data_IF_078268887940
#
_entry.id   IF_078268887940
#
_cell.length_a   1.000
_cell.length_b   1.000
_cell.length_c   1.000
_cell.angle_alpha   90.00
_cell.angle_beta   90.00
_cell.angle_gamma   90.00
#
_symmetry.space_group_name_H-M   'P 1'
#
loop_
_entity.id
_entity.type
_entity.pdbx_description
1 polymer ?
#
# COMPACT_ATOMS: atom_id res chain seq x y z
N UNK A 1 15.58 8.86 -12.95
CA UNK A 1 14.78 8.20 -12.12
C UNK A 1 15.15 7.80 -10.63
N UNK A 2 14.86 9.48 -9.57
CA UNK A 2 15.35 9.40 -8.15
C UNK A 2 14.95 7.77 -7.63
N UNK A 3 15.67 6.86 -7.32
CA UNK A 3 14.99 5.70 -6.48
C UNK A 3 14.97 5.78 -4.89
N UNK A 4 13.79 6.36 -4.78
CA UNK A 4 13.01 6.67 -3.42
C UNK A 4 12.90 4.95 -2.50
N UNK A 5 14.43 4.71 -2.38
CA UNK A 5 14.32 3.30 -1.56
C UNK A 5 14.15 3.69 -0.61
N UNK A 6 13.13 3.57 0.36
CA UNK A 6 12.91 3.92 1.51
C UNK A 6 12.88 2.50 2.45
N UNK A 7 13.83 1.97 3.30
CA UNK A 7 13.85 0.99 4.12
C UNK A 7 12.75 0.20 4.57
N UNK A 8 11.16 1.17 4.71
CA UNK A 8 9.86 1.18 4.92
C UNK A 8 8.69 0.37 3.90
N UNK A 9 9.55 0.20 2.52
CA UNK A 9 8.85 -0.63 1.08
C UNK A 9 9.06 -2.02 1.56
N UNK A 10 9.74 -2.32 2.32
CA UNK A 10 10.08 -4.13 2.05
C UNK A 10 8.43 -4.90 2.85
N UNK A 11 8.50 -4.25 4.17
CA UNK A 11 7.20 -4.93 4.88
C UNK A 11 6.05 -4.71 4.06
N UNK A 12 5.72 -3.16 3.15
CA UNK A 12 4.87 -3.43 2.61
C UNK A 12 4.76 -4.02 1.40
N UNK A 13 5.82 -4.24 0.42
CA UNK A 13 6.15 -5.51 -0.78
C UNK A 13 5.66 -6.62 0.12
N UNK A 14 6.17 -7.05 1.64
CA UNK A 14 5.58 -8.39 2.12
C UNK A 14 4.29 -8.40 2.20
N UNK A 15 3.35 -7.35 2.48
CA UNK A 15 1.97 -7.66 2.54
C UNK A 15 1.58 -7.42 1.12
N UNK A 16 1.56 -7.08 0.39
CA UNK A 16 1.26 -7.16 -1.02
C UNK A 16 1.45 -8.36 -1.22
N UNK A 17 2.73 -8.97 -1.45
CA UNK A 17 3.06 -10.51 -2.08
C UNK A 17 2.06 -11.41 -1.06
N UNK A 18 1.85 -10.92 -0.01
CA UNK A 18 0.67 -12.29 0.66
C UNK A 18 -1.02 -11.70 -0.12
N UNK A 19 -1.02 -10.67 -0.39
CA UNK A 19 -2.55 -10.08 -1.04
C UNK A 19 -2.00 -11.08 -2.56
N UNK A 20 -1.25 -10.81 -2.98
CA UNK A 20 -0.66 -11.68 -4.59
C UNK A 20 -1.67 -13.16 -3.88
N UNK A 21 -0.84 -13.99 -3.41
CA UNK A 21 -1.00 -15.38 -3.07
C UNK A 21 -2.34 -15.33 -2.70
N UNK A 22 -3.38 -14.84 -2.06
CA UNK A 22 -4.50 -14.71 -2.09
C UNK A 22 -5.75 -14.37 -3.09
N UNK A 23 -5.32 -13.69 -3.74
CA UNK A 23 -5.88 -13.54 -4.94
C UNK A 23 -5.94 -14.54 -5.94
N UNK A 24 -4.48 -15.28 -6.20
CA UNK A 24 -3.91 -16.64 -6.72
C UNK A 24 -4.88 -17.65 -6.38
N UNK A 25 -5.50 -17.79 -5.35
CA UNK A 25 -6.49 -18.82 -4.65
C UNK A 25 -8.08 -18.04 -5.36
N UNK A 26 -8.17 -17.18 -4.87
CA UNK A 26 -9.33 -16.64 -5.31
C UNK A 26 -9.96 -16.86 -6.82
N UNK A 27 -9.14 -16.74 -7.47
CA UNK A 27 -8.82 -16.76 -9.32
C UNK A 27 -9.18 -18.71 -9.22
N UNK A 28 -8.44 -19.15 -8.33
CA UNK A 28 -8.31 -20.81 -8.87
C UNK A 28 -9.81 -20.94 -8.19
N UNK A 29 -10.59 -20.88 -7.19
CA UNK A 29 -11.99 -20.74 -6.63
C UNK A 29 -12.76 -20.57 -7.56
N UNK A 30 -12.71 -19.36 -8.53
CA UNK A 30 -13.52 -19.06 -9.64
C UNK A 30 -13.58 -20.03 -10.50
N UNK A 31 -12.32 -20.83 -11.23
CA UNK A 31 -11.84 -21.74 -12.05
C UNK A 31 -12.56 -22.98 -11.89
N UNK A 32 -12.59 -23.54 -10.27
CA UNK A 32 -12.99 -24.75 -10.10
C UNK A 32 -14.29 -24.52 -9.72
N UNK A 33 -14.98 -23.65 -10.05
CA UNK A 33 -16.44 -23.66 -9.36
C UNK A 33 -17.17 -23.65 -8.09
N UNK A 34 -15.92 -22.73 -7.17
CA UNK A 34 -16.82 -23.14 -5.69
C UNK A 34 -18.07 -21.72 -5.60
N UNK A 35 -18.73 -22.35 -4.63
CA UNK A 35 -19.34 -21.27 -4.33
C UNK A 35 -19.37 -20.01 -4.17
N UNK A 36 -20.21 -19.14 -4.36
CA UNK A 36 -20.44 -17.40 -5.28
C UNK A 36 -19.96 -16.85 -3.52
N UNK A 37 -20.65 -17.07 -1.94
CA UNK A 37 -19.99 -16.64 -0.90
C UNK A 37 -19.02 -16.47 -0.32
N UNK A 38 -18.45 -17.84 -0.91
CA UNK A 38 -16.87 -18.05 -0.48
C UNK A 38 -16.33 -17.49 -1.14
N UNK A 39 -16.32 -17.30 -2.62
CA UNK A 39 -15.06 -16.26 -3.40
C UNK A 39 -15.58 -14.94 -3.18
N UNK A 40 -16.87 -14.49 -2.39
CA UNK A 40 -16.91 -13.04 -2.38
C UNK A 40 -16.20 -12.94 -0.95
N UNK A 41 -16.66 -13.87 -0.06
CA UNK A 41 -15.53 -13.79 1.51
C UNK A 41 -13.81 -13.26 1.36
N UNK A 42 -13.43 -14.22 0.04
CA UNK A 42 -11.87 -14.51 -0.23
C UNK A 42 -11.30 -13.01 -0.62
N UNK A 43 -12.22 -12.77 -1.87
CA UNK A 43 -11.89 -11.39 -2.52
C UNK A 43 -12.12 -10.12 -1.19
N UNK A 44 -13.25 -10.08 -0.39
CA UNK A 44 -13.11 -8.94 0.37
C UNK A 44 -12.14 -9.04 1.36
N UNK A 45 -11.57 -10.19 1.54
CA UNK A 45 -10.31 -10.16 2.41
C UNK A 45 -8.79 -9.82 1.60
N UNK A 46 -8.85 -9.97 0.01
CA UNK A 46 -7.74 -9.59 -0.49
C UNK A 46 -7.98 -7.93 -0.72
N UNK A 47 -9.09 -7.58 -0.88
CA UNK A 47 -9.42 -5.76 -1.07
C UNK A 47 -9.53 -5.41 0.31
N UNK A 48 -9.68 -5.56 1.30
CA UNK A 48 -8.74 -5.76 2.78
C UNK A 48 -7.22 -5.40 2.54
N UNK A 49 -6.62 -6.29 2.39
CA UNK A 49 -5.41 -6.39 2.61
C UNK A 49 -4.37 -5.78 1.88
N UNK A 50 -5.03 -5.00 0.56
CA UNK A 50 -4.39 -4.13 -0.41
C UNK A 50 -4.70 -2.88 0.47
N UNK A 51 -6.04 -2.53 0.74
CA UNK A 51 -6.38 -1.21 1.22
C UNK A 51 -5.44 -1.09 2.24
N UNK A 52 -5.49 -1.83 3.35
CA UNK A 52 -4.49 -1.98 4.47
C UNK A 52 -2.76 -1.25 4.11
N UNK A 53 -2.24 -2.19 3.25
CA UNK A 53 -1.09 -2.13 2.19
C UNK A 53 -0.80 -0.53 1.97
N UNK A 54 -2.33 0.23 1.08
CA UNK A 54 -2.34 1.71 0.66
C UNK A 54 -2.22 2.47 1.96
N UNK A 55 -2.48 2.34 2.95
CA UNK A 55 -2.68 3.37 4.23
C UNK A 55 -1.67 3.20 4.66
N UNK A 56 -0.65 1.90 4.91
CA UNK A 56 0.81 1.93 5.54
C UNK A 56 1.51 2.42 5.05
N UNK A 57 1.39 2.44 3.45
CA UNK A 57 2.51 3.21 2.33
C UNK A 57 1.97 4.42 2.43
N UNK A 58 0.81 5.42 3.20
CA UNK A 58 0.80 7.07 3.14
C UNK A 58 1.44 7.13 4.34
N UNK A 59 0.70 6.50 5.31
CA UNK A 59 1.33 6.67 6.49
C UNK A 59 2.80 6.98 6.82
N UNK A 60 3.89 5.72 6.47
CA UNK A 60 4.77 5.45 6.13
C UNK A 60 5.47 6.65 5.44
N UNK A 61 5.30 7.30 4.23
CA UNK A 61 5.56 8.27 3.66
C UNK A 61 5.50 9.70 4.35
N UNK A 62 4.09 9.96 4.91
CA UNK A 62 4.18 10.77 5.73
C UNK A 62 4.82 11.57 6.82
N UNK A 63 5.01 10.68 7.74
CA UNK A 63 5.94 10.04 8.95
C UNK A 63 7.38 10.49 8.19
N UNK A 64 8.04 10.02 7.01
CA UNK A 64 9.63 9.94 6.34
C UNK A 64 9.52 11.61 6.07
N UNK A 65 8.20 12.43 4.99
CA UNK A 65 8.60 14.01 5.18
C UNK A 65 8.77 15.23 5.77
N UNK A 66 7.99 14.44 7.47
CA UNK A 66 8.27 15.29 8.68
C UNK A 66 9.39 14.82 9.25
N UNK A 67 10.25 13.75 9.07
CA UNK A 67 11.47 13.96 9.79
C UNK A 67 12.21 14.82 10.01
N UNK A 68 13.04 15.09 10.59
CA UNK A 68 14.37 16.12 11.07
C UNK A 68 15.30 16.48 9.94
N UNK A 69 15.62 15.08 9.06
CA UNK A 69 17.02 15.11 7.88
C UNK A 69 15.87 15.94 6.66
N UNK A 70 14.71 15.41 7.02
CA UNK A 70 14.37 16.19 5.23
C UNK A 70 13.76 18.00 5.34
N UNK A 71 13.40 18.19 6.70
CA UNK A 71 12.63 19.36 6.47
C UNK A 71 14.38 20.44 7.12
N UNK A 72 15.24 19.89 6.95
CA UNK A 72 16.55 20.92 6.43
C UNK A 72 17.24 20.96 5.06
N UNK A 73 16.59 20.22 4.19
CA UNK A 73 16.72 19.68 2.93
C UNK A 73 15.90 20.48 1.80
N UNK A 74 14.88 20.33 2.14
CA UNK A 74 13.66 21.21 1.33
C UNK A 74 12.31 22.00 2.17
N UNK A 75 12.01 23.10 0.81
CA UNK A 75 11.27 23.91 1.48
C UNK A 75 10.16 23.58 1.97
N UNK A 76 9.41 24.10 3.19
CA UNK A 76 7.83 23.82 3.51
C UNK A 76 6.68 24.18 1.90
N UNK A 77 7.11 24.56 1.01
CA UNK A 77 6.12 24.40 0.05
C UNK A 77 6.13 23.25 -0.83
N UNK A 78 7.36 22.77 -0.62
CA UNK A 78 7.90 21.40 -1.68
C UNK A 78 7.28 19.98 -0.72
N UNK A 79 7.21 20.47 0.74
CA UNK A 79 6.77 19.32 1.40
C UNK A 79 5.41 18.85 1.59
N UNK A 80 4.73 20.45 1.50
CA UNK A 80 3.63 20.51 1.55
C UNK A 80 2.39 20.10 0.26
N UNK A 81 3.62 20.43 -1.31
CA UNK A 81 2.78 19.70 -1.84
C UNK A 81 3.12 18.27 -2.35
N UNK A 82 4.02 17.90 -2.00
CA UNK A 82 3.84 16.19 -1.67
C UNK A 82 3.36 15.55 -0.72
N UNK A 83 2.86 16.00 0.26
CA UNK A 83 1.82 15.65 1.30
C UNK A 83 0.28 15.51 0.62
N UNK A 84 0.00 16.54 -0.11
CA UNK A 84 -1.11 16.92 -0.74
C UNK A 84 -1.63 15.85 -2.41
N UNK A 85 0.09 15.61 -2.74
CA UNK A 85 -0.16 14.56 -3.55
C UNK A 85 -0.66 13.20 -3.13
N UNK A 86 0.12 12.81 -1.83
CA UNK A 86 -0.13 11.54 -1.81
C UNK A 86 -1.22 11.20 -0.47
N UNK A 87 -1.98 12.14 -0.15
CA UNK A 87 -3.26 12.25 0.43
C UNK A 87 -3.97 12.07 -0.21
N UNK A 88 -4.15 12.28 -1.42
CA UNK A 88 -5.35 12.07 -2.38
C UNK A 88 -5.40 10.32 -2.77
N UNK A 89 -4.66 9.88 -1.99
CA UNK A 89 -4.64 8.09 -1.50
C UNK A 89 -5.25 7.47 -0.46
N UNK A 90 -5.69 8.38 0.37
CA UNK A 90 -6.21 7.90 1.57
C UNK A 90 -7.65 7.28 1.27
#
# INVERSE_FOLDING_TARGET
MSRHTHQHHDAIAQRLKRAKGHLGKVVAMIEEGEPCVDVARQLQAVSNAVYNAKQALVRTHIGHCLGEDMIQSRSAQEIRAELDEITKYL
#
